data_IF_416254558621
#
_entry.id   IF_416254558621
#
_cell.length_a   1.000
_cell.length_b   1.000
_cell.length_c   1.000
_cell.angle_alpha   90.00
_cell.angle_beta   90.00
_cell.angle_gamma   90.00
#
_symmetry.space_group_name_H-M   'P 1'
#
loop_
_entity.id
_entity.type
_entity.pdbx_description
1 polymer ?
#
# COMPACT_ATOMS: atom_id res chain seq x y z
N UNK A 1 -17.77 -8.79 1.43
CA UNK A 1 -17.57 -8.29 0.38
C UNK A 1 -15.99 -8.25 0.10
N UNK A 2 -15.30 -7.88 0.88
CA UNK A 2 -13.72 -7.31 1.02
C UNK A 2 -12.87 -8.75 0.64
N UNK A 3 -13.63 -9.96 0.87
CA UNK A 3 -12.63 -11.21 0.44
C UNK A 3 -12.66 -11.36 -1.07
N UNK A 4 -13.40 -10.36 -1.92
CA UNK A 4 -13.34 -10.22 -3.71
C UNK A 4 -12.19 -9.80 -4.14
N UNK A 5 -11.52 -8.91 -3.49
CA UNK A 5 -10.42 -7.67 -3.93
C UNK A 5 -9.07 -8.46 -3.72
N UNK A 6 -8.94 -9.39 -2.67
CA UNK A 6 -7.73 -9.73 -2.97
C UNK A 6 -7.02 -11.19 -4.12
N UNK A 7 -7.89 -11.38 -4.74
CA UNK A 7 -7.79 -12.13 -5.77
C UNK A 7 -7.79 -11.53 -7.18
N UNK A 8 -7.85 -10.46 -7.37
CA UNK A 8 -7.66 -9.63 -8.56
C UNK A 8 -6.54 -9.10 -8.62
N UNK A 9 -5.71 -9.60 -9.88
CA UNK A 9 -4.52 -8.44 -10.39
C UNK A 9 -5.14 -7.36 -10.73
N UNK A 10 -4.86 -6.32 -9.46
CA UNK A 10 -4.75 -4.65 -9.88
C UNK A 10 -4.14 -4.49 -10.85
N UNK A 11 -4.40 -4.12 -11.82
CA UNK A 11 -3.31 -3.78 -13.27
C UNK A 11 -3.86 -2.65 -13.46
N UNK A 12 -3.11 -1.43 -13.24
CA UNK A 12 -3.43 -0.17 -13.92
C UNK A 12 -3.30 0.33 -14.62
N UNK A 13 -1.89 -0.37 -15.35
CA UNK A 13 -1.40 -0.07 -16.38
C UNK A 13 -0.08 0.02 -16.51
N UNK A 14 0.67 1.00 -15.50
CA UNK A 14 1.97 1.42 -15.24
C UNK A 14 2.72 -0.31 -14.52
N UNK A 15 3.47 -0.59 -15.10
CA UNK A 15 4.27 -2.05 -15.10
C UNK A 15 4.75 -1.82 -14.16
N UNK A 16 5.82 -0.79 -13.15
CA UNK A 16 6.31 -0.89 -12.42
C UNK A 16 5.93 -0.49 -11.26
N UNK A 17 4.37 0.49 -11.28
CA UNK A 17 3.65 0.47 -10.53
C UNK A 17 2.89 -1.05 -9.99
N UNK A 18 2.53 -1.24 -10.81
CA UNK A 18 1.94 -2.56 -10.86
C UNK A 18 2.63 -3.96 -10.25
N UNK A 19 3.57 -3.96 -10.87
CA UNK A 19 4.59 -4.17 -9.85
C UNK A 19 5.00 -4.64 -8.60
N UNK A 20 5.11 -3.59 -8.35
CA UNK A 20 4.97 -2.85 -6.66
C UNK A 20 4.01 -3.45 -5.90
N UNK A 21 2.52 -3.48 -6.50
CA UNK A 21 1.26 -3.66 -6.03
C UNK A 21 1.34 -4.77 -5.63
N UNK A 22 1.95 -5.71 -6.64
CA UNK A 22 1.92 -7.23 -6.24
C UNK A 22 2.40 -7.81 -5.75
N UNK A 23 3.80 -7.15 -5.10
CA UNK A 23 4.80 -7.36 -4.29
C UNK A 23 4.52 -7.22 -2.73
N UNK A 24 3.59 -5.83 -2.73
CA UNK A 24 3.03 -5.34 -1.36
C UNK A 24 2.11 -6.99 -1.10
N UNK A 25 1.09 -7.04 -2.13
CA UNK A 25 0.36 -8.27 -1.48
C UNK A 25 0.89 -9.23 -1.51
N UNK A 26 1.61 -9.73 -2.16
CA UNK A 26 2.29 -11.06 -2.23
C UNK A 26 2.70 -10.93 0.08
N UNK A 27 3.57 -9.79 -0.14
CA UNK A 27 3.71 -10.02 1.42
C UNK A 27 2.76 -9.83 2.48
N UNK A 28 1.57 -9.46 2.22
CA UNK A 28 0.55 -9.67 3.06
C UNK A 28 0.00 -10.74 3.35
N UNK A 29 -0.01 -11.86 1.92
CA UNK A 29 -0.13 -13.13 2.25
C UNK A 29 0.50 -13.87 2.68
N UNK A 30 2.04 -13.54 3.12
CA UNK A 30 3.22 -14.20 3.61
C UNK A 30 3.06 -13.75 5.05
N UNK A 31 2.50 -12.45 5.27
CA UNK A 31 2.06 -12.36 7.03
C UNK A 31 1.01 -12.78 7.42
N UNK A 32 -0.53 -13.17 6.56
CA UNK A 32 -0.88 -13.73 6.77
C UNK A 32 -0.89 -15.31 7.43
N UNK A 33 0.05 -15.74 6.51
CA UNK A 33 0.34 -17.32 7.12
C UNK A 33 1.15 -17.41 8.06
N UNK A 34 1.91 -16.57 8.74
CA UNK A 34 2.50 -16.25 10.25
C UNK A 34 1.57 -17.13 11.43
N UNK A 35 2.04 -18.65 12.05
CA UNK A 35 1.67 -19.52 13.03
C UNK A 35 1.28 -17.90 14.17
N UNK A 36 -0.20 -18.34 15.02
CA UNK A 36 -0.24 -17.41 16.03
C UNK A 36 -0.09 -18.05 17.07
N UNK A 37 1.47 -18.01 17.08
CA UNK A 37 1.82 -18.46 18.80
C UNK A 37 3.10 -17.72 19.08
N UNK A 38 3.54 -17.38 19.95
CA UNK A 38 4.37 -15.87 21.09
C UNK A 38 4.99 -15.92 20.20
N UNK A 39 6.22 -16.86 20.08
CA UNK A 39 7.61 -17.36 18.94
C UNK A 39 7.93 -16.73 18.13
N UNK A 40 6.50 -16.51 17.38
CA UNK A 40 6.34 -15.87 15.77
C UNK A 40 6.07 -14.45 16.05
N UNK A 41 6.07 -13.46 17.19
CA UNK A 41 5.91 -12.50 17.01
C UNK A 41 6.83 -11.33 16.61
N UNK A 42 8.71 -11.73 16.82
CA UNK A 42 9.66 -10.98 16.17
C UNK A 42 9.69 -11.23 14.66
N UNK A 43 9.62 -12.53 13.97
CA UNK A 43 9.46 -13.06 12.57
C UNK A 43 8.32 -11.74 12.03
N UNK A 44 7.01 -12.08 12.75
CA UNK A 44 5.92 -10.71 12.26
C UNK A 44 6.37 -9.68 11.58
N UNK A 45 6.87 -9.33 13.39
CA UNK A 45 7.45 -7.89 12.98
C UNK A 45 8.61 -7.22 12.23
N UNK A 46 9.18 -8.13 11.81
CA UNK A 46 10.01 -8.36 10.59
C UNK A 46 10.05 -7.96 9.43
N UNK A 47 8.32 -8.87 8.91
CA UNK A 47 8.10 -9.12 7.53
C UNK A 47 7.07 -7.76 7.77
N UNK A 48 6.63 -7.38 8.92
CA UNK A 48 5.68 -5.99 8.58
C UNK A 48 6.29 -4.88 8.43
N UNK A 49 7.85 -5.07 9.01
CA UNK A 49 8.58 -4.09 9.00
C UNK A 49 9.03 -3.42 6.98
N UNK A 50 9.10 -4.65 6.54
CA UNK A 50 9.36 -4.88 5.57
C UNK A 50 8.13 -4.81 4.61
N UNK A 51 7.03 -4.88 5.08
CA UNK A 51 5.84 -4.11 4.42
C UNK A 51 5.80 -2.64 4.37
N UNK A 52 5.79 -2.08 5.66
CA UNK A 52 6.00 -0.43 5.45
C UNK A 52 6.78 -0.07 4.70
N UNK A 53 8.06 -0.53 4.37
CA UNK A 53 9.43 -0.32 3.77
C UNK A 53 8.86 -0.21 2.27
N UNK A 54 8.11 -1.14 1.95
CA UNK A 54 7.75 -1.56 0.42
C UNK A 54 6.68 -0.09 0.04
N UNK A 55 5.66 -0.54 1.04
CA UNK A 55 4.86 1.12 0.90
C UNK A 55 5.35 2.37 1.10
N UNK A 56 6.50 2.74 1.46
CA UNK A 56 6.56 3.84 1.16
C UNK A 56 7.46 3.93 -0.07
N UNK A 57 8.45 2.89 -0.34
CA UNK A 57 8.55 2.90 -1.81
C UNK A 57 8.41 3.10 -2.94
N UNK A 58 7.15 2.88 -2.81
CA UNK A 58 5.42 2.82 -3.71
C UNK A 58 5.30 3.76 -3.42
N UNK A 59 4.73 4.34 -3.05
CA UNK A 59 4.36 5.96 -2.55
C UNK A 59 4.94 7.39 -2.96
N UNK A 60 6.85 6.97 -2.87
CA UNK A 60 7.74 7.66 -3.53
C UNK A 60 7.52 7.82 -5.04
N UNK A 61 7.41 6.75 -5.30
CA UNK A 61 7.03 6.96 -7.27
C UNK A 61 5.99 6.57 -7.75
N UNK A 62 4.69 6.82 -6.87
CA UNK A 62 3.99 7.94 -7.66
C UNK A 62 3.59 8.82 -6.98
N UNK A 63 4.53 9.44 -6.18
CA UNK A 63 4.59 11.09 -5.92
C UNK A 63 5.51 11.55 -7.08
N UNK A 64 6.47 10.70 -7.89
CA UNK A 64 7.32 10.83 -8.63
C UNK A 64 6.65 10.99 -9.62
N UNK A 65 5.24 10.15 -10.14
CA UNK A 65 4.50 10.25 -11.35
C UNK A 65 3.66 11.46 -11.83
N UNK A 66 2.66 11.59 -10.06
CA UNK A 66 1.90 12.81 -10.20
C UNK A 66 2.93 14.36 -10.06
N UNK A 67 4.19 14.09 -10.23
CA UNK A 67 4.80 15.31 -10.03
C UNK A 67 5.04 16.19 -11.87
N UNK A 68 4.74 14.82 -13.01
CA UNK A 68 4.74 15.16 -14.03
C UNK A 68 3.10 15.31 -14.24
N UNK A 69 1.92 15.55 -14.14
CA UNK A 69 0.92 15.25 -13.69
C UNK A 69 0.79 17.18 -13.31
N UNK A 70 1.29 18.15 -14.12
CA UNK A 70 1.08 19.61 -13.74
C UNK A 70 -0.02 20.48 -14.51
N UNK A 71 -1.08 19.98 -15.13
CA UNK A 71 -2.28 20.30 -15.23
C UNK A 71 -3.18 21.02 -14.01
N UNK A 72 -3.65 21.86 -14.00
CA UNK A 72 -4.32 22.77 -12.76
C UNK A 72 -5.35 21.79 -12.50
N UNK A 73 -6.55 21.23 -13.19
CA UNK A 73 -7.12 20.07 -13.29
C UNK A 73 -6.68 18.78 -12.55
N UNK A 74 -5.89 18.33 -11.97
CA UNK A 74 -5.34 17.76 -11.41
C UNK A 74 -4.84 17.49 -9.68
N UNK A 75 -3.89 19.21 -9.78
CA UNK A 75 -3.46 19.52 -8.71
C UNK A 75 -4.15 18.87 -7.31
N UNK A 76 -5.72 19.21 -6.96
CA UNK A 76 -6.33 18.89 -6.17
C UNK A 76 -6.68 17.27 -5.59
N UNK A 77 -6.04 16.11 -6.75
CA UNK A 77 -6.04 14.69 -6.45
C UNK A 77 -4.71 14.31 -6.39
N UNK A 78 -3.75 15.31 -7.13
CA UNK A 78 -2.23 15.11 -6.34
C UNK A 78 -2.11 15.65 -4.85
N UNK A 79 -2.40 16.43 -4.25
CA UNK A 79 -2.57 17.19 -2.93
C UNK A 79 -3.21 16.24 -2.32
N UNK A 80 -4.29 15.46 -2.60
CA UNK A 80 -5.38 14.35 -1.38
C UNK A 80 -4.66 13.10 -1.72
N UNK A 81 -4.09 12.91 -3.00
CA UNK A 81 -3.00 11.58 -2.80
C UNK A 81 -2.19 11.62 -2.01
N UNK A 82 -0.71 12.62 -2.24
CA UNK A 82 0.36 12.65 -1.19
C UNK A 82 -0.29 12.60 -0.40
N UNK A 83 -0.97 13.28 0.70
CA UNK A 83 -1.87 13.46 1.72
C UNK A 83 -2.48 12.13 2.49
N UNK A 84 -2.59 11.43 1.70
CA UNK A 84 -3.69 9.99 1.75
C UNK A 84 -2.05 9.24 2.20
N UNK A 85 -0.61 8.78 1.39
CA UNK A 85 0.12 8.70 1.64
C UNK A 85 1.20 8.63 3.43
N UNK A 86 0.78 10.35 3.67
CA UNK A 86 1.86 10.77 4.49
C UNK A 86 0.52 9.82 5.93
N UNK A 87 -0.79 10.17 5.78
CA UNK A 87 -1.86 9.47 6.48
C UNK A 87 -1.50 7.83 6.97
N UNK A 88 -1.21 7.30 5.49
CA UNK A 88 -1.11 6.18 5.38
C UNK A 88 0.19 5.18 6.33
N UNK A 89 1.37 6.22 5.79
CA UNK A 89 2.43 5.65 6.63
C UNK A 89 2.36 5.92 8.19
N UNK A 90 2.17 6.94 8.22
CA UNK A 90 1.74 7.71 10.08
C UNK A 90 1.02 6.34 10.71
N UNK A 91 0.35 5.78 10.31
CA UNK A 91 -0.97 4.72 10.55
C UNK A 91 0.10 3.30 10.59
N UNK A 92 1.00 3.07 9.87
CA UNK A 92 1.31 1.98 9.77
C UNK A 92 2.63 1.91 11.13
N UNK A 93 3.62 3.21 10.94
CA UNK A 93 4.34 3.71 11.87
C UNK A 93 3.56 3.16 14.05
N UNK A 94 2.37 3.30 13.45
CA UNK A 94 1.57 3.50 15.21
C UNK A 94 1.65 2.00 14.96
N UNK A 95 1.11 1.08 14.34
CA UNK A 95 1.01 -0.53 14.04
C UNK A 95 2.07 -0.91 14.42
N UNK A 96 3.15 -0.53 14.03
CA UNK A 96 4.18 -1.17 14.07
C UNK A 96 4.78 -0.74 15.84
N UNK A 97 4.46 0.25 16.52
CA UNK A 97 4.86 0.07 18.03
C UNK A 97 3.92 -0.72 18.24
N UNK A 98 2.75 -1.01 18.77
CA UNK A 98 1.53 -1.80 18.89
C UNK A 98 1.77 -3.01 18.82
N UNK A 99 2.34 -3.60 17.61
CA UNK A 99 2.71 -5.23 17.42
C UNK A 99 3.96 -5.31 18.10
N UNK A 100 5.27 -4.43 18.56
CA UNK A 100 6.16 -4.36 19.06
C UNK A 100 5.87 -4.41 20.48
N UNK A 101 4.74 -3.49 21.33
CA UNK A 101 4.55 -4.02 22.62
C UNK A 101 3.39 -5.01 23.14
N UNK A 102 3.00 -5.33 22.05
CA UNK A 102 2.19 -6.72 21.84
C UNK A 102 2.44 -8.00 21.81
N UNK A 103 2.40 -8.80 22.68
CA UNK A 103 2.72 -10.53 22.22
C UNK A 103 2.33 -10.96 21.83
N UNK A 104 1.27 -10.86 21.91
CA UNK A 104 -0.01 -11.48 21.14
C UNK A 104 0.08 -11.36 19.36
N UNK A 105 0.44 -12.51 18.99
CA UNK A 105 0.71 -12.57 17.63
C UNK A 105 -0.72 -12.83 16.98
N UNK A 106 -1.60 -13.06 17.70
CA UNK A 106 -3.25 -13.43 16.75
C UNK A 106 -3.88 -11.94 16.60
N UNK A 107 -3.65 -10.89 17.88
CA UNK A 107 -4.07 -9.41 18.03
C UNK A 107 -3.55 -9.12 17.07
N UNK A 108 -2.18 -8.80 16.65
CA UNK A 108 -0.96 -8.20 15.95
C UNK A 108 -1.75 -8.50 14.50
N UNK A 109 -1.76 -9.48 14.11
CA UNK A 109 -2.53 -10.33 13.22
C UNK A 109 -3.81 -9.62 12.70
N UNK A 110 -4.62 -9.38 13.38
CA UNK A 110 -5.62 -8.76 13.17
C UNK A 110 -5.90 -7.17 12.87
N UNK A 111 -4.93 -6.53 13.95
CA UNK A 111 -4.17 -5.00 12.94
C UNK A 111 -3.82 -4.76 11.80
N UNK A 112 -2.98 -5.65 11.71
CA UNK A 112 -1.87 -5.73 10.54
C UNK A 112 -3.07 -6.08 9.39
N UNK A 113 -3.85 -6.90 9.43
CA UNK A 113 -5.12 -7.05 8.52
C UNK A 113 -5.72 -6.01 7.85
N UNK A 114 -6.23 -4.95 8.94
CA UNK A 114 -6.67 -3.68 8.96
C UNK A 114 -6.10 -2.92 8.22
N UNK A 115 -4.41 -2.91 8.49
CA UNK A 115 -3.48 -2.32 7.21
C UNK A 115 -3.83 -2.51 5.83
N UNK A 116 -3.29 -3.59 5.61
CA UNK A 116 -3.64 -3.82 4.53
C UNK A 116 -5.17 -3.81 3.45
N UNK A 117 -6.31 -4.04 4.29
CA UNK A 117 -7.71 -2.94 3.98
C UNK A 117 -7.53 -1.92 3.50
N UNK A 118 -6.78 -1.19 4.51
CA UNK A 118 -6.24 0.44 4.37
C UNK A 118 -5.76 0.79 2.75
N UNK A 119 -4.92 -0.57 2.64
CA UNK A 119 -3.72 -0.33 1.32
C UNK A 119 -4.21 -0.40 0.50
N UNK A 120 -5.51 -1.36 -0.12
CA UNK A 120 -6.13 -1.74 -0.84
C UNK A 120 -7.48 -0.99 -0.95
N UNK A 121 -8.06 0.05 -0.48
CA UNK A 121 -8.92 1.09 -0.70
C UNK A 121 -8.44 2.18 -0.82
N UNK A 122 -7.32 2.18 -0.27
CA UNK A 122 -5.80 3.58 -1.49
C UNK A 122 -6.04 3.24 -2.47
N UNK A 123 -5.31 2.08 -3.12
CA UNK A 123 -5.17 1.69 -4.96
C UNK A 123 -6.63 1.36 -5.25
N UNK A 124 -7.58 1.60 -4.56
CA UNK A 124 -8.95 1.43 -5.23
C UNK A 124 -9.97 2.99 -5.63
N UNK A 125 -9.07 3.89 -4.90
CA UNK A 125 -9.78 5.16 -4.59
C UNK A 125 -8.51 6.56 -5.20
N UNK A 126 -7.36 6.23 -5.23
CA UNK A 126 -6.52 7.12 -5.25
C UNK A 126 -5.73 6.92 -6.49
N UNK A 127 -4.78 5.41 -6.84
CA UNK A 127 -3.98 5.18 -7.73
C UNK A 127 -4.98 4.69 -9.01
N UNK A 128 -6.35 4.37 -8.90
CA UNK A 128 -7.13 4.01 -10.17
C UNK A 128 -7.12 5.31 -11.08
N UNK A 129 -7.65 6.88 -9.78
CA UNK A 129 -8.18 7.59 -9.97
C UNK A 129 -6.10 8.25 -10.98
N UNK A 130 -5.59 8.47 -10.48
CA UNK A 130 -3.97 8.80 -11.29
C UNK A 130 -4.08 8.56 -12.63
N UNK A 131 -4.52 6.71 -12.25
CA UNK A 131 -4.12 6.23 -13.91
C UNK A 131 -5.08 6.23 -14.74
N UNK A 132 -5.84 6.66 -14.29
CA UNK A 132 -7.37 7.58 -15.37
C UNK A 132 -6.96 8.80 -15.98
N UNK A 133 -6.01 9.61 -15.13
CA UNK A 133 -5.68 10.53 -15.64
C UNK A 133 -4.22 10.28 -16.80
N UNK A 134 -3.54 9.49 -16.13
CA UNK A 134 -2.55 9.35 -17.29
C UNK A 134 -2.59 8.74 -18.36
N UNK A 135 -3.69 7.92 -18.87
CA UNK A 135 -4.32 7.43 -20.39
C UNK A 135 -5.01 8.57 -20.87
N UNK A 136 -5.50 9.98 -19.98
CA UNK A 136 -5.88 10.62 -20.87
C UNK A 136 -5.43 11.74 -21.46
N UNK A 137 -4.23 11.86 -20.30
CA UNK A 137 -2.86 12.87 -20.89
C UNK A 137 -1.86 11.96 -22.03
N UNK A 138 -2.19 10.64 -22.28
CA UNK A 138 -1.36 9.44 -23.38
C UNK A 138 0.17 9.94 -23.33
N UNK A 139 0.73 10.19 -21.32
CA UNK A 139 2.00 10.21 -20.54
C UNK A 139 2.37 8.46 -20.56
N UNK A 140 1.58 7.38 -21.57
CA UNK A 140 2.33 6.12 -21.11
C UNK A 140 3.22 6.22 -22.03
N UNK A 141 4.25 6.50 -22.84
CA UNK A 141 5.18 6.63 -23.27
C UNK A 141 6.12 6.89 -23.12
N UNK A 142 7.78 5.93 -22.36
CA UNK A 142 8.60 6.09 -22.11
C UNK A 142 8.65 6.66 -20.62
N UNK A 143 7.95 6.06 -19.77
CA UNK A 143 8.91 5.84 -18.38
C UNK A 143 8.73 5.14 -17.53
#
# INVERSE_FOLDING_TARGET
MIKKILNSNIEFGHTAVDAQHRYIIDLSKKIEQVPANEDKIAPLCSLFRKYRRLVKKHFLLEEEILEFLVDRKYIAHRFSHVQSHKNYINYLNNIMKEIADNKDVSVSKEIINYAFNGFHLHMAQYDSEMFGFLKVERVFREL
#
